data_IF_113276938484
#
_entry.id   IF_113276938484
#
_cell.length_a   1.000
_cell.length_b   1.000
_cell.length_c   1.000
_cell.angle_alpha   90.00
_cell.angle_beta   90.00
_cell.angle_gamma   90.00
#
_symmetry.space_group_name_H-M   'P 1'
#
loop_
_entity.id
_entity.type
_entity.pdbx_description
1 polymer ?
#
# COMPACT_ATOMS: atom_id res chain seq x y z
N UNK A 1 -1.47 -1.89 -28.82
CA UNK A 1 -1.27 -2.22 -27.15
C UNK A 1 -1.88 -2.13 -26.45
N UNK A 2 -2.28 -0.55 -26.21
CA UNK A 2 -3.24 -0.10 -25.21
C UNK A 2 -4.02 -0.59 -24.49
N UNK A 3 -4.73 -1.01 -25.45
CA UNK A 3 -6.48 -1.90 -24.93
C UNK A 3 -6.18 -3.06 -24.85
N UNK A 4 -5.31 -3.95 -25.02
CA UNK A 4 -4.92 -5.29 -24.38
C UNK A 4 -4.60 -5.06 -22.94
N UNK A 5 -3.81 -4.03 -22.53
CA UNK A 5 -3.12 -3.61 -21.31
C UNK A 5 -4.15 -2.79 -20.70
N UNK A 6 -4.92 -2.67 -20.80
CA UNK A 6 -6.34 -1.79 -20.34
C UNK A 6 -6.99 -3.04 -19.80
N UNK A 7 -7.42 -3.72 -20.43
CA UNK A 7 -8.26 -5.17 -20.14
C UNK A 7 -7.54 -6.47 -19.65
N UNK A 8 -6.56 -6.40 -19.36
CA UNK A 8 -5.74 -7.05 -19.11
C UNK A 8 -5.34 -6.76 -17.43
N UNK A 9 -5.61 -5.65 -17.52
CA UNK A 9 -5.26 -4.84 -15.65
C UNK A 9 -7.21 -4.50 -15.15
N UNK A 10 -8.18 -4.83 -15.83
CA UNK A 10 -9.48 -4.85 -15.19
C UNK A 10 -9.42 -6.29 -14.73
N UNK A 11 -9.03 -7.39 -15.81
CA UNK A 11 -9.42 -8.50 -15.58
C UNK A 11 -8.49 -9.11 -14.42
N UNK A 12 -7.06 -8.48 -13.81
CA UNK A 12 -6.75 -8.96 -12.52
C UNK A 12 -7.14 -8.13 -11.21
N UNK A 13 -7.67 -6.86 -11.66
CA UNK A 13 -8.39 -6.50 -10.39
C UNK A 13 -9.61 -6.68 -10.24
N UNK A 14 -10.22 -7.58 -10.84
CA UNK A 14 -11.80 -8.41 -10.88
C UNK A 14 -11.74 -9.58 -10.38
N UNK A 15 -10.52 -10.36 -10.61
CA UNK A 15 -10.22 -11.72 -9.84
C UNK A 15 -9.61 -11.09 -8.48
N UNK A 16 -8.63 -10.48 -8.73
CA UNK A 16 -8.22 -10.04 -7.02
C UNK A 16 -9.33 -9.84 -5.80
N UNK A 17 -10.75 -9.00 -6.29
CA UNK A 17 -11.62 -8.88 -5.74
C UNK A 17 -12.68 -10.06 -5.67
N UNK A 18 -12.90 -10.76 -6.63
CA UNK A 18 -13.31 -12.20 -6.44
C UNK A 18 -12.22 -12.51 -5.39
N UNK A 19 -11.17 -12.92 -5.76
CA UNK A 19 -10.34 -13.76 -4.93
C UNK A 19 -10.29 -13.06 -2.53
N UNK A 20 -10.21 -12.04 -2.77
CA UNK A 20 -10.73 -11.31 -1.17
C UNK A 20 -12.21 -11.37 -0.99
N UNK A 21 -12.93 -11.51 -1.48
CA UNK A 21 -14.37 -11.80 -1.34
C UNK A 21 -14.55 -13.34 -0.96
N UNK A 22 -14.02 -14.15 -1.78
CA UNK A 22 -13.61 -15.59 -1.20
C UNK A 22 -12.57 -15.94 0.20
N UNK A 23 -11.99 -15.81 -0.10
CA UNK A 23 -10.95 -15.46 1.19
C UNK A 23 -11.90 -15.11 3.27
N UNK A 24 -12.12 -13.89 2.01
CA UNK A 24 -13.44 -13.00 3.58
C UNK A 24 -14.54 -14.31 3.83
N UNK A 25 -15.12 -14.91 2.73
CA UNK A 25 -16.49 -15.87 3.27
C UNK A 25 -15.79 -16.88 3.95
N UNK A 26 -14.61 -17.64 3.45
CA UNK A 26 -14.48 -19.14 3.74
C UNK A 26 -13.68 -18.40 5.10
N UNK A 27 -12.84 -17.97 5.47
CA UNK A 27 -11.73 -18.04 6.58
C UNK A 27 -12.85 -17.11 7.70
N UNK A 28 -13.30 -15.95 7.03
CA UNK A 28 -13.59 -14.58 8.63
C UNK A 28 -15.21 -14.74 8.96
N UNK A 29 -15.93 -14.61 7.40
CA UNK A 29 -17.67 -14.77 7.82
C UNK A 29 -17.98 -16.07 7.86
N UNK A 30 -17.32 -16.92 7.56
CA UNK A 30 -17.59 -18.56 7.33
C UNK A 30 -18.44 -18.99 8.88
N UNK A 31 -19.23 -19.79 8.88
CA UNK A 31 -19.99 -20.23 10.31
C UNK A 31 -18.97 -20.49 11.73
N UNK A 32 -17.65 -20.45 11.22
CA UNK A 32 -16.90 -21.05 12.69
C UNK A 32 -15.67 -19.23 12.25
N UNK A 33 -15.77 -18.67 11.39
CA UNK A 33 -14.60 -17.35 11.22
C UNK A 33 -15.21 -16.82 12.97
N UNK A 34 -14.38 -16.10 12.57
CA UNK A 34 -14.46 -14.77 14.02
C UNK A 34 -15.40 -13.63 13.36
N UNK A 35 -15.86 -13.33 12.58
CA UNK A 35 -16.79 -12.19 12.08
C UNK A 35 -18.48 -13.13 11.28
N UNK A 36 -18.09 -14.19 11.82
CA UNK A 36 -19.37 -14.80 11.05
C UNK A 36 -20.78 -14.66 10.76
N UNK A 37 -21.16 -14.24 9.31
CA UNK A 37 -22.20 -13.19 8.72
C UNK A 37 -21.63 -12.29 8.53
N UNK A 38 -20.94 -11.57 8.38
CA UNK A 38 -20.31 -10.10 7.88
C UNK A 38 -19.71 -10.42 6.66
N UNK A 39 -20.12 -9.14 6.06
CA UNK A 39 -20.36 -9.17 4.62
C UNK A 39 -19.35 -8.03 4.32
N UNK A 40 -18.30 -8.56 2.94
CA UNK A 40 -17.12 -7.47 2.78
C UNK A 40 -17.54 -6.84 1.40
N UNK A 41 -17.09 -5.20 1.20
CA UNK A 41 -17.55 -4.92 0.09
C UNK A 41 -15.92 -4.13 -0.36
N UNK A 42 -14.80 -5.18 -0.59
CA UNK A 42 -13.82 -4.94 -0.81
C UNK A 42 -13.20 -4.04 -2.07
N UNK A 43 -12.01 -3.38 -2.42
CA UNK A 43 -11.46 -2.98 -3.59
C UNK A 43 -9.88 -2.86 -3.32
N UNK A 44 -9.55 -3.38 -4.39
CA UNK A 44 -7.89 -4.07 -4.21
C UNK A 44 -7.15 -2.60 -4.49
N UNK A 45 -6.11 -2.55 -4.07
CA UNK A 45 -5.34 -1.71 -4.60
C UNK A 45 -3.62 -2.38 -4.86
N UNK A 46 -3.04 -1.39 -5.58
CA UNK A 46 -1.72 -1.66 -5.06
C UNK A 46 -0.61 -2.33 -4.45
N UNK A 47 -1.02 -1.71 -3.14
CA UNK A 47 -0.30 -1.72 -2.01
C UNK A 47 -1.47 -2.71 -0.79
N UNK A 48 -2.13 -3.19 -1.65
CA UNK A 48 -2.98 -4.44 -0.44
C UNK A 48 -4.35 -4.15 -1.40
N UNK A 49 -5.41 -3.96 0.62
CA UNK A 49 -7.07 -4.04 -0.52
C UNK A 49 -7.44 -2.80 1.12
N UNK A 50 -8.63 -2.31 0.64
CA UNK A 50 -9.24 -1.56 1.76
C UNK A 50 -11.08 -2.02 1.44
N UNK A 51 -11.93 -2.14 2.69
CA UNK A 51 -13.18 -2.55 2.05
C UNK A 51 -14.27 -2.34 3.46
N UNK A 52 -15.70 -1.57 2.93
CA UNK A 52 -16.17 -1.70 3.93
C UNK A 52 -16.72 -3.08 4.70
N UNK A 53 -16.46 -3.66 5.64
CA UNK A 53 -17.45 -4.53 6.44
C UNK A 53 -18.67 -4.09 6.74
N UNK A 54 -20.09 -4.91 6.56
CA UNK A 54 -21.27 -5.17 7.21
C UNK A 54 -20.98 -5.95 8.03
N UNK A 55 -21.47 -5.27 9.82
CA UNK A 55 -21.96 -6.25 10.82
C UNK A 55 -23.09 -7.01 10.68
N UNK A 56 -23.36 -7.91 11.15
CA UNK A 56 -24.17 -8.97 11.74
C UNK A 56 -25.27 -7.69 13.03
N UNK A 57 -26.26 -7.29 13.28
CA UNK A 57 -26.64 -6.41 13.82
C UNK A 57 -26.79 -6.88 15.48
N UNK A 58 -26.34 -6.36 15.98
CA UNK A 58 -26.48 -7.30 17.53
C UNK A 58 -25.67 -8.30 17.85
N UNK A 59 -25.14 -9.12 16.73
CA UNK A 59 -23.83 -10.34 17.16
C UNK A 59 -22.44 -10.00 17.02
N UNK A 60 -22.14 -8.92 16.05
CA UNK A 60 -20.86 -7.90 16.35
C UNK A 60 -20.75 -6.45 15.94
N UNK A 61 -19.49 -5.87 16.57
CA UNK A 61 -19.41 -4.45 16.83
C UNK A 61 -17.90 -4.50 16.21
N UNK A 62 -17.52 -2.88 15.94
CA UNK A 62 -16.16 -2.75 15.47
C UNK A 62 -14.81 -3.18 15.84
N UNK A 63 -15.16 -3.21 17.68
CA UNK A 63 -14.58 -3.97 18.16
C UNK A 63 -14.23 -5.62 17.79
N UNK A 64 -14.71 -6.24 17.94
CA UNK A 64 -14.92 -7.33 16.98
C UNK A 64 -14.06 -7.27 15.61
N UNK A 65 -13.95 -6.51 14.66
CA UNK A 65 -13.25 -6.28 13.76
C UNK A 65 -11.73 -6.43 14.18
N UNK A 66 -11.34 -5.41 14.94
CA UNK A 66 -10.67 -5.10 15.32
C UNK A 66 -9.37 -6.02 16.12
N UNK A 67 -10.54 -7.14 17.03
CA UNK A 67 -9.48 -8.02 17.66
C UNK A 67 -9.40 -9.19 16.86
N UNK A 68 -10.67 -9.29 15.32
CA UNK A 68 -9.56 -10.02 14.19
C UNK A 68 -9.14 -9.59 13.17
N UNK A 69 -8.84 -8.46 13.40
CA UNK A 69 -7.33 -7.79 12.90
C UNK A 69 -5.89 -9.08 12.47
N UNK A 70 -5.54 -9.93 13.20
CA UNK A 70 -4.66 -10.93 13.41
C UNK A 70 -5.21 -12.05 12.35
N UNK A 71 -6.13 -12.43 12.26
CA UNK A 71 -7.03 -13.38 11.48
C UNK A 71 -7.28 -12.92 10.63
N UNK A 72 -7.56 -11.83 10.12
CA UNK A 72 -7.42 -10.64 8.76
C UNK A 72 -6.28 -10.96 7.91
N UNK A 73 -4.92 -10.53 9.30
CA UNK A 73 -3.50 -10.81 8.44
C UNK A 73 -3.19 -12.22 8.05
N UNK A 74 -3.35 -13.48 8.71
CA UNK A 74 -3.37 -14.69 8.28
C UNK A 74 -4.35 -15.37 7.21
N UNK A 75 -5.08 -14.73 6.96
CA UNK A 75 -5.83 -15.16 5.87
C UNK A 75 -5.63 -14.67 4.51
N UNK A 76 -4.99 -13.21 4.34
CA UNK A 76 -4.58 -12.98 3.08
C UNK A 76 -3.06 -12.69 3.47
N UNK A 77 -2.27 -13.35 3.92
CA UNK A 77 -0.72 -13.37 4.02
C UNK A 77 -0.32 -12.53 4.07
N UNK A 78 -0.51 -10.85 4.78
CA UNK A 78 -0.37 -9.83 5.05
C UNK A 78 0.63 -9.99 6.01
N UNK A 79 1.56 -9.09 6.22
CA UNK A 79 2.86 -8.98 7.49
C UNK A 79 1.90 -8.30 8.57
N UNK A 80 2.24 -9.20 10.12
CA UNK A 80 2.03 -8.50 11.22
C UNK A 80 1.99 -7.18 11.15
N UNK A 81 0.46 -6.62 11.75
CA UNK A 81 0.55 -4.84 11.99
C UNK A 81 0.14 -4.67 10.51
N UNK A 82 -0.25 -5.14 9.61
CA UNK A 82 -0.44 -4.44 8.40
C UNK A 82 -1.80 -4.01 8.54
N UNK A 83 -2.91 -4.41 9.08
CA UNK A 83 -4.20 -4.22 9.62
C UNK A 83 -4.36 -3.43 10.13
N UNK A 84 -5.59 -1.94 9.76
CA UNK A 84 -5.94 -1.21 10.30
C UNK A 84 -7.71 -0.95 10.34
N UNK A 85 -7.93 -0.82 11.31
CA UNK A 85 -9.68 -0.83 11.08
C UNK A 85 -9.61 0.99 11.97
N UNK A 86 -10.98 1.64 10.92
CA UNK A 86 -10.94 2.34 11.10
C UNK A 86 -12.62 2.85 11.68
N UNK A 87 -12.92 3.33 12.65
CA UNK A 87 -13.81 3.37 13.22
C UNK A 87 -14.78 4.56 12.78
N UNK A 88 -14.36 5.97 12.55
CA UNK A 88 -14.96 7.00 12.68
C UNK A 88 -15.36 7.88 11.18
N UNK A 89 -14.71 7.38 10.28
CA UNK A 89 -15.35 7.83 8.87
C UNK A 89 -16.13 7.56 7.84
N UNK A 90 -16.55 6.23 8.13
CA UNK A 90 -17.64 5.63 6.90
C UNK A 90 -18.51 4.18 8.17
N UNK A 91 -17.82 4.33 8.81
CA UNK A 91 -18.46 3.12 10.01
C UNK A 91 -20.05 3.68 10.75
N UNK A 92 -21.07 3.11 10.94
CA UNK A 92 -22.17 3.03 12.34
C UNK A 92 -21.82 1.85 13.14
N UNK A 93 -22.61 1.74 14.05
CA UNK A 93 -22.32 0.38 14.96
C UNK A 93 -22.22 -0.78 14.43
N UNK A 94 -23.03 -1.07 12.81
CA UNK A 94 -22.77 -1.96 12.33
C UNK A 94 -22.16 -2.04 11.07
N UNK A 95 -20.96 -1.02 11.06
CA UNK A 95 -20.35 -1.04 9.75
C UNK A 95 -18.60 -1.11 10.46
N UNK A 96 -17.86 -1.33 9.90
CA UNK A 96 -16.12 -1.09 9.94
C UNK A 96 -15.92 -0.52 8.55
N UNK A 97 -14.47 0.04 8.55
CA UNK A 97 -13.63 0.19 7.49
C UNK A 97 -12.74 -0.47 7.56
N UNK A 98 -12.12 -1.53 6.76
CA UNK A 98 -10.39 -2.39 6.41
C UNK A 98 -10.06 -1.47 6.00
N UNK A 99 -8.67 -1.68 6.06
CA UNK A 99 -7.68 -1.77 4.95
C UNK A 99 -6.54 -3.20 6.16
N UNK A 100 -6.14 -3.59 4.55
CA UNK A 100 -4.97 -4.40 4.69
C UNK A 100 -3.79 -4.02 3.68
N UNK A 101 -2.61 -3.74 4.09
CA UNK A 101 -1.62 -3.84 3.40
C UNK A 101 -0.56 -4.42 3.56
N UNK A 102 -0.26 -4.69 2.32
CA UNK A 102 0.90 -5.30 1.64
C UNK A 102 2.26 -5.39 2.94
N UNK A 103 2.42 -4.37 3.22
CA UNK A 103 3.72 -3.54 3.85
C UNK A 103 3.29 -2.99 5.19
N UNK A 104 3.95 -3.18 6.30
CA UNK A 104 3.68 -2.46 7.75
C UNK A 104 4.26 -0.74 7.34
N UNK A 105 4.87 -0.48 6.41
CA UNK A 105 5.26 0.79 6.61
C UNK A 105 3.92 1.71 5.85
N UNK A 106 3.13 1.07 4.99
CA UNK A 106 2.02 1.62 4.54
C UNK A 106 0.55 1.61 5.66
N UNK A 107 0.74 0.60 6.60
CA UNK A 107 -0.31 0.40 7.52
C UNK A 107 0.41 1.57 8.28
N UNK A 108 1.33 1.99 9.30
CA UNK A 108 1.85 2.94 9.89
C UNK A 108 2.14 4.38 9.01
N UNK A 109 2.27 4.43 7.58
CA UNK A 109 1.62 5.84 7.30
C UNK A 109 0.43 5.94 7.16
N UNK A 110 -0.66 5.06 7.25
CA UNK A 110 -1.93 5.32 6.88
C UNK A 110 -2.70 5.71 8.55
N UNK A 111 -1.95 5.12 9.69
CA UNK A 111 -2.53 5.21 11.28
C UNK A 111 -1.79 6.67 11.59
N UNK A 112 -0.19 7.36 10.78
CA UNK A 112 -0.62 8.55 10.77
C UNK A 112 -0.89 9.64 9.86
N UNK A 113 -1.17 9.03 8.98
CA UNK A 113 -2.18 10.01 7.87
C UNK A 113 -2.82 9.51 6.67
N UNK A 114 -4.12 9.36 7.74
CA UNK A 114 -5.18 8.45 6.61
C UNK A 114 -5.55 9.12 5.23
N UNK A 115 -5.24 7.68 4.27
CA UNK A 115 -5.65 7.80 3.15
C UNK A 115 -7.44 7.82 2.64
N UNK A 116 -7.50 8.45 2.04
CA UNK A 116 -9.02 8.97 1.73
C UNK A 116 -9.61 7.18 0.89
N UNK A 117 -10.89 7.39 1.55
CA UNK A 117 -11.22 6.13 0.67
C UNK A 117 -12.25 6.67 -0.48
N UNK A 118 -12.37 8.40 -0.81
CA UNK A 118 -13.20 9.14 -1.63
C UNK A 118 -12.25 8.66 -3.60
N UNK A 119 -11.21 8.22 -3.13
CA UNK A 119 -10.37 7.68 -4.25
C UNK A 119 -10.65 6.50 -4.83
N UNK A 120 -11.18 5.70 -3.64
CA UNK A 120 -10.95 4.32 -4.05
C UNK A 120 -12.72 3.84 -4.29
N UNK A 121 -13.39 4.57 -3.60
CA UNK A 121 -14.81 4.12 -4.13
C UNK A 121 -15.46 4.79 -5.10
N UNK A 122 -14.45 6.23 -5.71
CA UNK A 122 -14.76 6.98 -6.48
C UNK A 122 -14.63 6.12 -8.17
N UNK A 123 -13.67 5.00 -8.23
CA UNK A 123 -13.05 4.11 -9.09
C UNK A 123 -14.40 3.59 -9.64
N UNK A 124 -15.61 3.13 -8.68
CA UNK A 124 -16.69 2.30 -9.32
C UNK A 124 -15.83 0.93 -9.71
N UNK A 125 -15.12 0.57 -9.43
CA UNK A 125 -14.67 -1.07 -9.01
C UNK A 125 -13.41 -1.17 -10.36
N UNK A 126 -12.92 0.00 -10.73
CA UNK A 126 -12.06 0.10 -11.88
C UNK A 126 -10.36 0.11 -11.07
N UNK A 127 -9.59 -0.02 -11.32
CA UNK A 127 -8.24 -0.85 -11.00
C UNK A 127 -7.76 0.97 -10.85
N UNK A 128 -6.72 0.76 -10.14
CA UNK A 128 -5.89 2.42 -10.30
C UNK A 128 -5.32 2.97 -11.40
N UNK A 129 -5.20 4.19 -11.57
CA UNK A 129 -4.97 4.52 -12.85
C UNK A 129 -3.26 4.28 -13.18
N UNK A 130 -2.96 4.29 -14.69
CA UNK A 130 -1.41 3.67 -14.97
C UNK A 130 -0.18 4.56 -14.39
N UNK A 131 -0.73 5.76 -14.05
CA UNK A 131 0.32 6.79 -14.07
C UNK A 131 -0.36 8.04 -13.01
N UNK A 132 0.36 8.78 -12.07
CA UNK A 132 -0.06 9.62 -11.70
C UNK A 132 -0.32 10.87 -12.16
N UNK A 133 -1.13 11.91 -11.65
CA UNK A 133 -1.14 12.96 -12.26
C UNK A 133 0.46 13.84 -12.19
N UNK A 134 0.67 15.01 -13.44
CA UNK A 134 1.82 15.13 -13.71
C UNK A 134 2.86 15.95 -12.37
N UNK A 135 1.69 16.48 -11.98
CA UNK A 135 2.36 17.78 -10.84
C UNK A 135 2.75 16.21 -9.05
N UNK A 136 1.76 15.20 -9.39
CA UNK A 136 2.53 14.30 -8.53
C UNK A 136 3.88 13.53 -8.50
N UNK A 137 4.04 13.23 -9.48
CA UNK A 137 5.08 12.76 -10.45
C UNK A 137 6.22 13.57 -10.05
N UNK A 138 6.20 15.08 -10.42
CA UNK A 138 7.12 15.94 -10.20
C UNK A 138 7.28 16.01 -8.72
N UNK A 139 6.39 16.34 -8.07
CA UNK A 139 6.56 16.47 -6.79
C UNK A 139 7.75 15.52 -6.39
N UNK A 140 7.19 13.99 -6.21
CA UNK A 140 7.52 13.01 -5.80
C UNK A 140 9.28 12.63 -6.60
N UNK A 141 9.37 13.11 -7.73
CA UNK A 141 10.62 13.42 -8.48
C UNK A 141 11.76 13.87 -7.64
N UNK A 142 11.12 15.27 -7.21
CA UNK A 142 11.67 16.22 -6.54
C UNK A 142 12.03 15.61 -4.87
N UNK A 143 11.67 15.42 -4.45
CA UNK A 143 11.99 14.87 -3.36
C UNK A 143 12.76 13.92 -3.17
N UNK A 144 12.75 12.70 -4.32
CA UNK A 144 13.58 11.66 -4.49
C UNK A 144 15.15 12.21 -4.69
N UNK A 145 14.84 13.16 -5.60
CA UNK A 145 16.34 13.56 -6.20
C UNK A 145 16.71 14.46 -4.54
N UNK A 146 16.34 15.46 -4.30
CA UNK A 146 16.53 15.34 -2.84
C UNK A 146 17.07 14.99 -2.03
N UNK A 147 16.36 13.87 -1.64
CA UNK A 147 17.09 12.75 -0.73
C UNK A 147 18.12 11.96 -1.34
N UNK A 148 18.29 11.72 -2.49
CA UNK A 148 19.51 11.01 -3.21
C UNK A 148 20.66 11.53 -3.24
N UNK A 149 20.58 12.86 -3.66
CA UNK A 149 21.66 13.76 -3.61
C UNK A 149 22.13 13.92 -2.02
N UNK A 150 21.31 13.78 -0.65
CA UNK A 150 21.44 13.93 0.55
C UNK A 150 22.57 12.41 0.88
N UNK A 151 21.83 11.55 0.70
CA UNK A 151 22.43 10.19 0.78
C UNK A 151 23.79 9.86 0.34
N UNK A 152 23.68 10.64 -1.11
CA UNK A 152 25.67 10.04 -1.55
C UNK A 152 26.75 10.97 -1.13
N UNK A 153 26.00 12.27 -0.74
CA UNK A 153 27.08 12.84 -0.09
C UNK A 153 27.36 12.79 1.54
N UNK A 154 26.18 11.80 2.11
CA UNK A 154 26.47 12.03 3.43
C UNK A 154 27.74 10.45 3.38
N UNK A 155 26.98 9.38 2.60
CA UNK A 155 28.11 8.62 2.14
C UNK A 155 29.35 8.67 2.02
N UNK A 156 29.39 9.71 1.39
CA UNK A 156 31.09 10.22 0.79
C UNK A 156 31.73 11.31 2.06
N UNK A 157 31.03 11.70 2.54
CA UNK A 157 31.66 12.09 4.17
C UNK A 157 31.92 11.53 4.94
N UNK A 158 31.87 10.16 5.00
CA UNK A 158 31.42 9.41 6.06
C UNK A 158 31.06 9.51 7.49
N UNK A 159 29.61 10.60 7.26
CA UNK A 159 29.13 11.44 8.34
C UNK A 159 27.84 12.05 8.21
N UNK A 160 26.64 11.95 8.67
CA UNK A 160 25.59 12.82 8.92
C UNK A 160 25.78 14.27 9.49
N UNK A 161 25.95 14.99 8.81
CA UNK A 161 25.88 16.57 9.16
C UNK A 161 24.28 16.99 8.67
N UNK A 162 23.55 17.10 9.69
CA UNK A 162 22.20 17.62 9.50
C UNK A 162 21.15 16.47 9.16
N UNK A 163 21.76 15.38 10.35
CA UNK A 163 20.42 14.42 10.47
C UNK A 163 18.87 14.51 10.38
N UNK A 164 18.71 15.76 10.90
CA UNK A 164 17.27 15.93 11.11
C UNK A 164 16.76 16.68 9.66
N UNK A 165 17.40 16.91 8.78
CA UNK A 165 16.94 17.36 7.60
C UNK A 165 17.68 15.91 6.62
N UNK A 166 18.01 15.21 6.97
CA UNK A 166 18.32 13.54 5.83
C UNK A 166 16.93 13.02 6.35
N UNK A 167 16.51 12.84 8.13
CA UNK A 167 15.90 12.44 8.24
C UNK A 167 14.19 12.60 7.65
N UNK A 168 14.31 13.69 7.36
CA UNK A 168 13.22 14.91 7.02
C UNK A 168 12.48 14.23 6.07
N UNK A 169 14.16 14.52 4.77
CA UNK A 169 13.34 13.97 3.07
C UNK A 169 13.12 12.79 3.20
N UNK A 170 14.00 11.96 3.96
CA UNK A 170 13.76 10.66 3.90
C UNK A 170 11.97 10.36 4.10
N UNK A 171 11.78 11.07 5.44
CA UNK A 171 10.21 11.04 5.59
C UNK A 171 9.08 11.72 4.37
N UNK A 172 9.44 12.71 4.16
CA UNK A 172 8.97 13.21 2.88
C UNK A 172 8.85 12.08 1.36
N UNK A 173 9.64 11.50 1.27
CA UNK A 173 10.25 10.71 0.16
C UNK A 173 8.97 9.49 0.23
N UNK A 174 9.10 9.26 1.41
CA UNK A 174 8.26 7.71 2.02
C UNK A 174 6.71 8.05 2.50
N UNK A 175 6.42 9.59 2.61
CA UNK A 175 5.05 9.57 2.09
C UNK A 175 4.15 9.95 0.97
N UNK A 176 5.82 10.55 0.02
CA UNK A 176 5.02 10.45 -1.45
C UNK A 176 4.85 9.13 -1.84
N UNK A 177 5.86 8.54 -1.59
CA UNK A 177 5.75 6.67 -2.55
C UNK A 177 4.38 6.20 -1.80
N UNK A 178 3.86 6.12 -0.45
CA UNK A 178 2.96 5.59 0.09
C UNK A 178 1.65 6.49 -0.31
N UNK A 179 2.05 7.76 -0.60
CA UNK A 179 0.43 8.50 -0.57
C UNK A 179 0.05 8.31 -2.48
N UNK A 180 1.35 8.03 -3.42
CA UNK A 180 1.10 7.52 -4.49
C UNK A 180 0.88 6.41 -4.76
N UNK A 181 1.30 5.09 -4.47
CA UNK A 181 0.76 3.96 -4.36
C UNK A 181 -0.85 3.48 -4.87
N UNK A 182 -1.26 3.95 -3.74
CA UNK A 182 -2.73 3.69 -3.65
C UNK A 182 -3.62 3.60 -4.97
N UNK A 183 -2.77 4.75 -5.91
CA UNK A 183 -4.02 5.58 -6.55
C UNK A 183 -2.75 5.33 -8.11
N UNK A 184 -1.90 4.77 -8.42
CA UNK A 184 -1.03 4.49 -9.22
C UNK A 184 -0.34 3.35 -9.05
N UNK A 185 -0.21 2.78 -10.63
CA UNK A 185 0.67 1.78 -10.82
C UNK A 185 2.35 1.82 -10.13
N UNK A 186 2.61 0.62 -9.90
CA UNK A 186 3.71 0.91 -8.90
C UNK A 186 5.31 1.15 -9.81
N UNK A 187 5.07 0.84 -10.72
CA UNK A 187 6.23 0.41 -12.20
C UNK A 187 6.17 1.91 -12.49
N UNK A 188 5.64 2.90 -12.73
CA UNK A 188 5.71 4.49 -12.79
C UNK A 188 6.44 5.02 -11.55
N UNK A 189 5.49 4.53 -10.08
CA UNK A 189 6.66 5.17 -8.98
C UNK A 189 8.34 4.77 -8.86
N UNK A 190 8.57 3.26 -9.59
CA UNK A 190 9.75 2.75 -9.34
C UNK A 190 10.46 3.18 -10.54
N UNK A 191 10.13 3.47 -11.62
CA UNK A 191 10.61 4.08 -12.71
C UNK A 191 11.40 5.83 -12.30
N UNK A 192 10.18 6.66 -11.58
CA UNK A 192 10.58 7.87 -10.93
C UNK A 192 11.89 7.73 -10.17
N UNK A 193 12.14 7.17 -9.27
CA UNK A 193 12.61 6.81 -8.08
C UNK A 193 14.06 6.68 -8.54
N UNK A 194 13.96 5.57 -9.68
CA UNK A 194 14.99 5.17 -10.54
C UNK A 194 15.81 6.18 -11.39
N UNK A 195 14.86 6.77 -12.03
CA UNK A 195 15.41 8.17 -12.58
C UNK A 195 16.42 9.37 -11.86
N UNK A 196 15.89 8.82 -10.71
CA UNK A 196 16.54 10.23 -9.62
C UNK A 196 17.45 9.32 -8.71
N UNK A 197 18.14 8.20 -9.33
CA UNK A 197 19.26 7.41 -8.55
C UNK A 197 18.80 6.45 -6.70
N UNK A 198 17.80 7.01 -6.77
CA UNK A 198 17.34 6.30 -5.75
C UNK A 198 17.25 4.13 -5.49
N UNK A 199 17.66 3.86 -4.81
CA UNK A 199 17.96 2.34 -5.22
C UNK A 199 17.36 1.83 -3.59
N UNK A 200 17.85 0.43 -3.77
CA UNK A 200 16.80 -0.46 -2.02
C UNK A 200 17.56 -0.09 -1.56
N UNK A 201 18.96 0.14 -1.30
CA UNK A 201 19.47 0.69 0.41
C UNK A 201 19.50 1.99 0.29
N UNK A 202 18.78 2.80 -0.28
CA UNK A 202 17.91 4.22 0.30
C UNK A 202 16.61 4.27 0.72
N UNK A 203 15.62 2.68 1.01
CA UNK A 203 14.85 2.86 1.47
C UNK A 203 14.61 1.69 2.53
N UNK A 204 13.44 1.60 3.42
CA UNK A 204 12.52 0.30 4.22
C UNK A 204 13.19 -0.77 3.04
N UNK A 205 13.04 -1.71 3.84
CA UNK A 205 13.24 -3.04 2.96
C UNK A 205 11.86 -3.43 2.45
N UNK A 206 10.74 -3.16 2.99
CA UNK A 206 9.38 -3.36 2.51
C UNK A 206 8.87 -2.55 1.28
N UNK A 207 9.22 -1.35 1.14
CA UNK A 207 9.33 -0.62 -0.32
C UNK A 207 10.16 -0.86 -0.77
N UNK A 208 11.73 -1.16 -0.48
CA UNK A 208 11.89 -1.55 -1.91
C UNK A 208 11.50 -2.78 -2.39
N UNK A 209 11.11 -3.92 -1.86
CA UNK A 209 10.72 -5.28 -2.69
C UNK A 209 9.90 -4.57 -3.13
N UNK A 210 8.58 -3.92 -2.75
CA UNK A 210 7.13 -3.59 -3.47
C UNK A 210 7.47 -2.97 -4.52
N UNK A 211 8.03 -1.78 -4.58
CA UNK A 211 8.61 -0.94 -5.78
C UNK A 211 9.49 -2.11 -6.75
N UNK A 212 9.74 -3.37 -6.42
CA UNK A 212 11.25 -3.85 -6.99
C UNK A 212 12.57 -3.00 -7.47
N UNK A 213 13.13 -2.69 -6.29
CA UNK A 213 14.16 -1.05 -6.86
C UNK A 213 15.65 -2.01 -6.79
N UNK A 214 15.93 -1.23 -7.70
CA UNK A 214 17.75 -1.90 -7.95
C UNK A 214 18.78 -2.65 -6.94
N UNK A 215 18.80 -3.43 -6.39
CA UNK A 215 20.36 -3.05 -5.70
C UNK A 215 21.56 -2.57 -6.35
N UNK A 216 22.09 -1.46 -5.63
CA UNK A 216 23.40 -0.95 -5.89
C UNK A 216 24.69 -1.77 -6.08
N UNK A 217 24.39 -2.30 -7.61
CA UNK A 217 26.19 -3.23 -7.78
C UNK A 217 25.90 -4.35 -8.30
N UNK A 218 24.55 -4.75 -8.83
CA UNK A 218 24.17 -5.76 -10.05
C UNK A 218 24.67 -5.51 -11.24
N UNK A 219 25.88 -5.46 -11.70
CA UNK A 219 27.23 -5.36 -12.60
C UNK A 219 27.53 -7.28 -12.61
N UNK A 220 27.09 -7.65 -13.56
CA UNK A 220 27.11 -9.02 -13.83
C UNK A 220 28.35 -9.86 -13.16
N UNK A 221 28.19 -10.63 -12.08
CA UNK A 221 28.85 -12.24 -12.70
C UNK A 221 28.70 -12.88 -13.57
N UNK A 222 28.77 -12.78 -14.94
CA UNK A 222 28.98 -14.24 -15.99
C UNK A 222 29.58 -15.11 -15.54
N UNK A 223 29.30 -16.03 -15.42
CA UNK A 223 30.56 -17.21 -14.87
C UNK A 223 31.14 -17.58 -16.17
N UNK A 224 32.54 -17.45 -16.36
CA UNK A 224 33.31 -18.16 -17.15
C UNK A 224 32.90 -19.86 -16.86
#
# INVERSE_FOLDING_TARGET
>A
MAWHDEHARHQRYRDERDRIVELWSLQLAGPSGPLAGAILDPAPLPIGWCGQVQLVPGRHSIRDVQEAAPAIESAYGTPRDAVVVEESRTGTADQAFVWAFHTTSAADHHRNRPMSTRDVHGRGNEPAPPRAEPWESEHLADWAGKYAFSYTRTRAIGGVSGVSRFVRRLARLRGGILDLLPRTDPGHVQHILTEKGVTSEMLPDDLAEILELPRRGGQDRQPH
#
